data_IF_685706246616
#
_entry.id   IF_685706246616
#
_cell.length_a   1.000
_cell.length_b   1.000
_cell.length_c   1.000
_cell.angle_alpha   90.00
_cell.angle_beta   90.00
_cell.angle_gamma   90.00
#
_symmetry.space_group_name_H-M   'P 1'
#
loop_
_entity.id
_entity.type
_entity.pdbx_description
1 polymer ?
#
# COMPACT_ATOMS: atom_id res chain seq x y z
N UNK A 1 -2.49 8.56 -11.70
CA UNK A 1 -2.88 7.69 -10.79
C UNK A 1 -3.39 6.49 -11.21
N UNK A 2 -2.63 5.39 -10.90
CA UNK A 2 -2.71 4.12 -10.87
C UNK A 2 -4.07 3.69 -11.27
N UNK A 3 -4.56 3.56 -12.63
CA UNK A 3 -5.71 2.52 -12.58
C UNK A 3 -5.28 1.20 -12.65
N UNK A 4 -6.23 0.84 -11.23
CA UNK A 4 -6.04 -0.87 -11.19
C UNK A 4 -7.12 -1.89 -11.61
N UNK A 5 -7.07 -3.41 -12.58
CA UNK A 5 -7.41 -3.70 -13.38
C UNK A 5 -7.46 -5.07 -12.46
N UNK A 6 -8.27 -6.22 -12.86
CA UNK A 6 -8.38 -7.31 -12.03
C UNK A 6 -8.95 -7.95 -13.06
N UNK A 7 -8.62 -9.48 -13.73
CA UNK A 7 -9.05 -10.70 -14.00
C UNK A 7 -9.09 -11.94 -13.46
N UNK A 8 -10.14 -12.84 -13.63
CA UNK A 8 -9.97 -13.92 -12.85
C UNK A 8 -9.31 -14.16 -11.38
N UNK A 9 -9.47 -13.37 -10.01
CA UNK A 9 -9.19 -13.15 -9.18
C UNK A 9 -10.41 -13.05 -8.48
N UNK A 10 -10.56 -13.63 -6.76
CA UNK A 10 -11.26 -13.47 -6.16
C UNK A 10 -10.92 -12.01 -5.20
N UNK A 11 -11.77 -11.49 -4.54
CA UNK A 11 -11.56 -10.28 -3.68
C UNK A 11 -9.97 -10.64 -2.73
N UNK A 12 -10.12 -11.39 -2.18
CA UNK A 12 -8.92 -11.25 -1.74
C UNK A 12 -7.95 -12.00 -2.48
N UNK A 13 -7.88 -12.39 -2.72
CA UNK A 13 -6.45 -12.69 -3.95
C UNK A 13 -5.92 -11.43 -4.79
N UNK A 14 -6.99 -10.77 -4.96
CA UNK A 14 -6.71 -9.24 -5.48
C UNK A 14 -5.97 -8.21 -4.98
N UNK A 15 -6.75 -8.30 -3.83
CA UNK A 15 -5.86 -7.34 -2.70
C UNK A 15 -4.99 -8.18 -1.77
N UNK A 16 -4.20 -9.10 -2.31
CA UNK A 16 -2.83 -9.59 -1.57
C UNK A 16 -2.23 -9.55 -2.67
N UNK A 17 -2.87 -9.54 -4.24
CA UNK A 17 -1.68 -9.17 -5.19
C UNK A 17 -1.40 -7.66 -5.26
N UNK A 18 -2.28 -6.97 -4.85
CA UNK A 18 -1.96 -5.32 -4.63
C UNK A 18 -1.47 -5.13 -3.12
N UNK A 19 -1.45 -5.82 -2.63
CA UNK A 19 -0.53 -5.41 -1.22
C UNK A 19 0.86 -5.85 -1.76
N UNK A 20 1.03 -6.48 -2.22
CA UNK A 20 2.71 -7.14 -3.07
C UNK A 20 2.91 -6.20 -3.67
N UNK A 21 2.05 -5.50 -4.59
CA UNK A 21 2.58 -4.55 -5.42
C UNK A 21 2.79 -2.33 -4.76
N UNK A 22 2.40 -2.60 -3.78
CA UNK A 22 2.46 -1.64 -2.68
C UNK A 22 4.06 -2.25 -1.81
N UNK A 23 4.30 -3.43 -1.58
CA UNK A 23 5.35 -3.17 -0.82
C UNK A 23 6.93 -3.73 -1.91
N UNK A 24 6.57 -4.27 -2.88
CA UNK A 24 7.69 -4.43 -3.98
C UNK A 24 8.11 -6.18 -3.37
N UNK A 25 7.16 -6.76 -2.98
CA UNK A 25 7.50 -7.93 -2.50
C UNK A 25 6.84 -8.73 -3.97
N UNK A 26 6.51 -10.52 -4.01
CA UNK A 26 6.10 -11.44 -4.95
C UNK A 26 4.81 -11.43 -4.39
N UNK A 27 3.65 -11.45 -5.49
CA UNK A 27 2.17 -12.17 -4.91
C UNK A 27 3.09 -13.99 -4.77
N UNK A 28 2.32 -14.24 -3.39
CA UNK A 28 1.95 -15.73 -3.31
C UNK A 28 1.01 -16.43 -3.54
N UNK A 29 0.47 -15.73 -4.48
CA UNK A 29 -1.09 -16.42 -5.37
C UNK A 29 -1.11 -15.55 -6.27
N UNK A 30 -1.50 -15.88 -7.73
CA UNK A 30 -2.08 -14.83 -8.49
C UNK A 30 -0.27 -14.31 -9.09
N UNK A 31 -0.72 -13.42 -10.10
CA UNK A 31 0.62 -12.14 -10.71
C UNK A 31 -0.34 -10.78 -10.91
N UNK A 32 0.98 -9.95 -10.68
CA UNK A 32 1.01 -8.33 -11.59
C UNK A 32 1.36 -8.31 -12.55
N UNK A 33 0.82 -7.45 -13.47
CA UNK A 33 1.44 -6.36 -14.28
C UNK A 33 1.45 -4.83 -13.91
N UNK A 34 2.54 -4.23 -14.25
CA UNK A 34 2.65 -2.60 -13.79
C UNK A 34 3.18 -2.06 -14.81
N UNK A 35 2.60 -1.03 -15.94
CA UNK A 35 2.94 -0.18 -17.18
C UNK A 35 2.00 1.00 -16.86
N UNK A 36 3.40 1.97 -17.02
CA UNK A 36 3.08 3.69 -16.68
C UNK A 36 2.20 3.56 -15.46
N UNK A 37 1.06 3.95 -16.09
CA UNK A 37 0.13 4.38 -14.86
C UNK A 37 -0.70 2.94 -14.37
N UNK A 38 -1.04 2.01 -15.22
CA UNK A 38 -1.58 0.74 -14.82
C UNK A 38 -1.21 -0.39 -14.06
N UNK A 39 -2.02 -1.11 -13.23
CA UNK A 39 -1.86 -1.83 -12.73
C UNK A 39 -2.49 -3.31 -12.60
N UNK A 40 -2.26 -4.36 -13.32
CA UNK A 40 -3.31 -4.98 -13.69
C UNK A 40 -2.57 -6.81 -12.29
N UNK A 41 -4.10 -7.39 -11.84
CA UNK A 41 -3.94 -8.25 -11.08
C UNK A 41 -4.58 -9.68 -11.87
N UNK A 42 -3.89 -10.70 -12.16
CA UNK A 42 -4.14 -11.63 -13.12
C UNK A 42 -4.28 -12.89 -12.32
N UNK A 43 -4.94 -13.87 -12.33
CA UNK A 43 -4.33 -15.51 -12.19
C UNK A 43 -3.06 -16.15 -12.18
N UNK A 44 -2.93 -15.76 -13.54
CA UNK A 44 -1.86 -16.19 -14.66
C UNK A 44 -1.00 -15.14 -15.48
N UNK A 45 0.26 -15.20 -15.17
CA UNK A 45 1.11 -14.15 -16.54
C UNK A 45 0.82 -14.39 -17.72
N UNK A 46 0.44 -13.58 -18.87
CA UNK A 46 0.45 -13.96 -19.93
C UNK A 46 1.17 -14.91 -20.51
N UNK A 47 1.62 -15.76 -21.66
CA UNK A 47 2.48 -16.19 -21.93
C UNK A 47 3.64 -15.07 -22.58
N UNK A 48 4.90 -14.57 -22.30
CA UNK A 48 5.48 -13.58 -22.32
C UNK A 48 6.63 -14.89 -23.26
N UNK A 49 7.40 -14.51 -24.46
CA UNK A 49 8.80 -15.37 -24.64
C UNK A 49 9.85 -14.93 -23.70
N UNK A 50 10.82 -16.30 -23.77
CA UNK A 50 12.18 -16.28 -22.95
C UNK A 50 12.72 -15.34 -23.36
N UNK A 51 12.65 -14.66 -21.80
CA UNK A 51 14.19 -13.73 -21.71
C UNK A 51 14.94 -14.17 -21.15
N UNK A 52 16.30 -13.33 -21.24
CA UNK A 52 17.62 -13.75 -20.31
C UNK A 52 17.41 -13.59 -18.82
N UNK A 53 18.11 -14.13 -18.68
CA UNK A 53 17.92 -14.14 -16.66
C UNK A 53 19.48 -12.91 -16.61
N UNK A 54 19.12 -11.97 -15.69
CA UNK A 54 19.92 -11.03 -15.35
C UNK A 54 19.98 -10.80 -13.58
N UNK A 55 21.33 -10.96 -13.54
CA UNK A 55 21.80 -11.08 -11.87
C UNK A 55 21.61 -9.56 -11.46
N UNK A 56 20.65 -9.35 -9.82
CA UNK A 56 20.46 -8.43 -8.94
C UNK A 56 20.74 -8.58 -7.79
N UNK A 57 21.15 -7.96 -6.41
CA UNK A 57 21.78 -8.04 -5.57
C UNK A 57 20.68 -7.01 -4.67
N UNK A 58 19.61 -7.07 -4.81
CA UNK A 58 18.66 -6.41 -3.90
C UNK A 58 16.98 -6.48 -4.14
N UNK A 59 16.12 -6.67 -3.06
CA UNK A 59 14.62 -7.04 -3.23
C UNK A 59 14.77 -8.28 -3.08
N UNK A 60 13.79 -9.40 -3.34
CA UNK A 60 13.29 -10.49 -2.86
C UNK A 60 13.80 -11.61 -4.14
N UNK A 61 14.78 -11.03 -4.97
CA UNK A 61 15.07 -11.90 -5.92
C UNK A 61 16.76 -11.80 -6.30
N UNK A 62 17.22 -12.64 -6.58
CA UNK A 62 18.00 -12.95 -7.05
C UNK A 62 18.87 -12.57 -8.47
N UNK A 63 17.56 -13.13 -9.55
CA UNK A 63 17.52 -12.96 -10.90
C UNK A 63 16.57 -12.46 -11.15
N UNK A 64 16.33 -11.69 -12.51
CA UNK A 64 15.03 -11.57 -12.59
C UNK A 64 15.05 -12.00 -14.68
N UNK A 65 14.21 -12.01 -15.10
CA UNK A 65 13.85 -12.50 -16.61
C UNK A 65 13.77 -11.06 -17.29
N UNK A 66 14.70 -10.74 -18.23
CA UNK A 66 14.49 -9.67 -19.19
C UNK A 66 14.51 -9.51 -20.58
N UNK A 67 13.05 -9.55 -21.03
CA UNK A 67 13.10 -9.34 -22.47
C UNK A 67 13.86 -7.46 -23.21
N UNK A 68 14.46 -7.24 -22.62
CA UNK A 68 15.19 -5.77 -22.84
C UNK A 68 16.36 -6.25 -23.33
N UNK A 69 16.68 -5.46 -24.37
CA UNK A 69 18.35 -5.47 -24.88
C UNK A 69 18.76 -4.77 -24.02
N UNK A 70 18.48 -4.20 -22.56
CA UNK A 70 19.32 -3.63 -22.14
C UNK A 70 19.38 -4.26 -21.03
N UNK A 71 20.51 -4.64 -20.12
CA UNK A 71 20.25 -5.17 -18.78
C UNK A 71 20.01 -3.91 -17.75
N UNK A 72 21.00 -2.90 -18.11
CA UNK A 72 21.08 -1.62 -17.25
C UNK A 72 19.50 -1.45 -16.74
N UNK A 73 18.57 -1.08 -18.34
CA UNK A 73 17.58 -0.86 -18.53
C UNK A 73 16.05 -1.90 -17.26
N UNK A 74 16.81 -2.76 -17.39
CA UNK A 74 15.87 -4.14 -16.74
C UNK A 74 16.03 -3.81 -15.11
N UNK A 75 17.52 -4.01 -15.05
CA UNK A 75 17.93 -3.63 -13.44
C UNK A 75 16.84 -2.55 -13.03
N UNK A 76 17.32 -1.34 -13.63
CA UNK A 76 16.74 0.18 -13.28
C UNK A 76 15.29 -0.15 -12.83
N UNK A 77 14.39 -0.68 -14.19
CA UNK A 77 12.94 -1.21 -13.82
C UNK A 77 12.75 -2.28 -12.66
N UNK A 78 13.84 -2.64 -12.58
CA UNK A 78 13.40 -3.94 -11.34
C UNK A 78 13.60 -2.75 -9.86
N UNK A 79 14.23 -1.69 -9.57
CA UNK A 79 14.40 -0.93 -8.70
C UNK A 79 13.71 -0.11 -8.31
N UNK A 80 13.09 0.56 -9.74
CA UNK A 80 11.52 1.69 -9.90
C UNK A 80 10.10 0.49 -9.19
N UNK A 81 10.29 -0.10 -9.60
CA UNK A 81 9.28 -1.26 -8.71
C UNK A 81 8.95 -1.45 -7.49
N UNK A 82 10.45 -2.04 -6.62
CA UNK A 82 10.66 -1.84 -5.98
C UNK A 82 10.62 -0.66 -4.74
N UNK A 83 10.94 0.10 -5.55
CA UNK A 83 10.60 1.43 -4.45
C UNK A 83 9.03 2.06 -5.00
N UNK A 84 8.55 1.76 -5.64
CA UNK A 84 7.13 1.81 -5.74
C UNK A 84 6.60 2.67 -6.87
N UNK A 85 7.75 3.14 -7.68
CA UNK A 85 7.82 4.38 -8.31
C UNK A 85 7.31 3.98 -9.73
N UNK A 86 7.18 5.29 -11.03
CA UNK A 86 6.63 4.66 -12.30
C UNK A 86 8.13 4.08 -13.28
N UNK A 87 7.78 3.35 -13.93
CA UNK A 87 8.97 2.33 -14.24
C UNK A 87 9.27 2.96 -15.70
N UNK A 88 10.33 2.78 -16.60
CA UNK A 88 10.69 3.60 -17.44
C UNK A 88 9.75 3.11 -18.57
N UNK A 89 10.12 4.12 -19.47
CA UNK A 89 9.35 4.68 -20.60
C UNK A 89 9.15 3.27 -21.10
N UNK A 90 7.82 3.23 -21.93
CA UNK A 90 8.45 2.05 -22.82
C UNK A 90 8.61 0.24 -22.24
N UNK A 91 8.56 0.43 -20.89
CA UNK A 91 8.51 -0.91 -20.02
C UNK A 91 7.42 -0.98 -19.36
N UNK A 92 7.67 -2.53 -19.30
CA UNK A 92 6.23 -3.04 -18.11
C UNK A 92 7.18 -4.24 -17.33
N UNK A 93 6.74 -4.65 -16.06
CA UNK A 93 7.56 -5.51 -15.32
C UNK A 93 6.02 -6.30 -14.61
N UNK A 94 6.01 -7.62 -14.94
CA UNK A 94 5.36 -8.95 -14.20
C UNK A 94 6.03 -9.25 -13.15
N UNK A 95 4.82 -9.66 -12.53
CA UNK A 95 5.49 -9.95 -10.89
C UNK A 95 4.75 -11.47 -10.39
N UNK A 96 5.18 -12.55 -10.41
CA UNK A 96 4.65 -13.79 -9.77
C UNK A 96 5.39 -14.30 -8.40
N UNK A 97 4.44 -15.68 -8.21
CA UNK A 97 5.42 -16.56 -7.25
C UNK A 97 6.40 -17.05 -7.70
N UNK A 98 6.60 -17.46 -9.34
CA UNK A 98 8.05 -18.01 -9.84
C UNK A 98 9.15 -16.82 -10.42
N UNK A 99 8.56 -15.33 -10.14
CA UNK A 99 9.91 -14.10 -9.72
C UNK A 99 9.25 -12.81 -11.06
N UNK A 100 10.07 -12.17 -11.44
CA UNK A 100 10.44 -10.85 -11.96
C UNK A 100 10.56 -11.36 -13.30
N UNK A 101 9.47 -10.88 -14.53
CA UNK A 101 9.88 -10.47 -15.60
C UNK A 101 10.00 -8.88 -16.36
N UNK A 102 10.68 -8.49 -16.91
CA UNK A 102 11.17 -6.98 -17.61
C UNK A 102 10.61 -7.39 -19.26
N UNK A 103 9.91 -6.44 -19.43
CA UNK A 103 9.98 -6.58 -20.99
C UNK A 103 9.14 -5.19 -21.55
N UNK A 104 8.99 -5.07 -22.82
CA UNK A 104 8.49 -4.17 -23.60
C UNK A 104 7.40 -4.04 -23.36
N UNK A 105 6.99 -2.75 -22.67
CA UNK A 105 5.65 -2.50 -22.62
C UNK A 105 4.68 -2.89 -24.24
N UNK A 106 4.86 -2.64 -25.31
CA UNK A 106 4.38 -3.20 -26.56
C UNK A 106 4.46 -4.53 -26.61
N UNK A 107 5.12 -5.18 -25.45
CA UNK A 107 4.51 -6.83 -25.53
C UNK A 107 3.36 -7.44 -24.67
N UNK A 108 2.85 -6.47 -24.05
CA UNK A 108 1.55 -6.71 -23.64
C UNK A 108 0.24 -6.11 -24.03
N UNK A 109 -0.49 -6.25 -24.48
CA UNK A 109 -2.10 -5.54 -24.77
C UNK A 109 -3.41 -5.82 -23.65
N UNK A 110 -3.51 -5.62 -22.31
CA UNK A 110 -4.62 -5.37 -22.06
C UNK A 110 -5.97 -5.78 -22.84
N UNK A 111 -6.61 -7.05 -22.18
CA UNK A 111 -8.00 -7.18 -22.60
C UNK A 111 -8.93 -6.45 -21.70
N UNK A 112 -9.25 -4.65 -21.90
CA UNK A 112 -10.21 -4.23 -20.95
C UNK A 112 -11.43 -4.43 -20.75
N UNK A 113 -11.66 -4.98 -22.08
CA UNK A 113 -13.55 -5.95 -22.12
C UNK A 113 -13.67 -6.95 -21.59
N UNK A 114 -12.64 -7.78 -20.68
CA UNK A 114 -12.38 -8.58 -19.82
C UNK A 114 -12.23 -8.53 -18.45
N UNK A 115 -11.38 -7.45 -18.11
CA UNK A 115 -11.06 -7.08 -16.85
C UNK A 115 -12.67 -5.94 -16.32
N UNK A 116 -12.09 -6.40 -14.41
CA UNK A 116 -12.98 -5.06 -14.31
C UNK A 116 -11.94 -4.18 -13.01
N UNK A 117 -12.16 -3.33 -13.49
CA UNK A 117 -11.82 -2.35 -11.70
C UNK A 117 -11.62 -3.05 -10.55
N UNK A 118 -10.24 -2.83 -10.19
CA UNK A 118 -10.24 -3.44 -8.77
C UNK A 118 -10.96 -2.13 -7.43
N UNK A 119 -11.40 -2.88 -6.89
CA UNK A 119 -12.19 -2.29 -5.72
C UNK A 119 -11.97 -3.29 -4.71
N UNK A 120 -11.76 -2.75 -3.43
CA UNK A 120 -11.35 -3.09 -2.10
C UNK A 120 -12.51 -3.60 -1.72
N UNK A 121 -12.81 -5.12 -0.50
CA UNK A 121 -13.51 -5.55 -0.49
C UNK A 121 -14.23 -4.84 1.32
N UNK A 122 -13.49 -3.66 1.70
CA UNK A 122 -13.97 -2.93 2.97
C UNK A 122 -13.09 -1.45 2.63
N UNK A 123 -13.72 -0.59 3.41
CA UNK A 123 -13.39 0.85 3.64
C UNK A 123 -11.75 0.86 4.27
N UNK A 124 -10.54 1.27 4.07
CA UNK A 124 -9.44 1.10 4.92
C UNK A 124 -10.26 2.42 5.84
N UNK A 125 -10.90 3.43 5.66
CA UNK A 125 -10.70 4.63 6.76
C UNK A 125 -11.40 3.81 7.47
N UNK A 126 -12.46 2.87 7.44
CA UNK A 126 -12.86 2.84 8.89
C UNK A 126 -12.44 1.74 9.62
N UNK A 127 -11.30 0.93 8.86
CA UNK A 127 -10.53 -0.39 9.55
C UNK A 127 -9.12 0.54 10.20
N UNK A 128 -9.02 1.71 10.06
CA UNK A 128 -7.93 2.37 10.82
C UNK A 128 -8.12 3.54 11.46
N UNK A 129 -8.00 3.43 13.23
CA UNK A 129 -8.55 4.72 13.64
C UNK A 129 -7.21 5.04 14.87
N UNK A 130 -7.19 6.23 15.64
CA UNK A 130 -6.36 6.44 16.61
C UNK A 130 -6.60 6.22 17.54
N UNK A 131 -5.71 6.36 18.39
CA UNK A 131 -5.70 5.65 20.47
C UNK A 131 -7.22 6.39 20.68
N UNK A 132 -7.49 7.76 20.64
CA UNK A 132 -8.55 8.32 20.93
C UNK A 132 -10.09 7.83 20.84
N UNK A 133 -9.77 7.28 19.09
CA UNK A 133 -11.13 7.04 18.72
C UNK A 133 -11.56 5.28 19.26
N UNK A 134 -10.29 4.91 19.35
CA UNK A 134 -10.66 3.13 20.05
C UNK A 134 -11.08 3.54 21.39
N UNK A 135 -10.25 4.30 21.94
CA UNK A 135 -11.22 4.48 23.26
C UNK A 135 -12.03 4.79 23.52
N UNK A 136 -12.91 5.61 22.30
CA UNK A 136 -14.61 5.97 22.76
C UNK A 136 -15.53 4.75 21.98
N UNK A 137 -14.42 4.07 21.50
CA UNK A 137 -15.12 2.81 20.44
C UNK A 137 -15.08 1.28 21.72
N UNK A 138 -14.26 1.47 22.58
CA UNK A 138 -13.68 0.02 23.74
C UNK A 138 -13.99 0.68 24.94
N UNK A 139 -14.27 1.79 25.38
CA UNK A 139 -14.45 2.11 26.45
C UNK A 139 -12.85 1.84 27.60
N UNK A 140 -11.97 2.00 26.73
CA UNK A 140 -10.82 1.92 27.16
C UNK A 140 -9.82 3.48 27.45
N UNK A 141 -8.89 3.75 28.32
CA UNK A 141 -8.36 5.18 28.54
C UNK A 141 -7.44 5.40 27.36
N UNK A 142 -7.52 6.73 26.75
CA UNK A 142 -6.68 6.40 25.34
C UNK A 142 -5.20 6.40 26.01
N UNK A 143 -4.75 7.18 26.79
CA UNK A 143 -3.33 6.91 27.08
C UNK A 143 -2.81 5.72 27.66
N UNK A 144 -3.71 4.72 27.87
CA UNK A 144 -3.32 3.41 28.05
C UNK A 144 -3.17 3.07 26.50
N UNK A 145 -4.39 2.99 25.40
CA UNK A 145 -4.07 2.42 24.66
C UNK A 145 -2.79 2.80 23.48
N UNK A 146 -2.35 4.80 23.69
CA UNK A 146 -1.32 5.30 23.17
C UNK A 146 0.32 4.30 24.08
N UNK A 147 0.55 4.20 25.16
CA UNK A 147 1.27 3.05 25.40
C UNK A 147 1.70 1.89 25.05
N UNK A 148 0.05 0.93 24.84
CA UNK A 148 0.06 0.12 24.29
C UNK A 148 0.45 -0.39 22.84
N UNK A 149 0.76 0.32 22.17
CA UNK A 149 0.74 0.93 20.63
C UNK A 149 2.37 0.97 20.34
N UNK A 150 2.71 2.35 21.58
CA UNK A 150 4.27 2.88 22.03
C UNK A 150 5.21 1.31 22.34
N UNK A 151 4.49 0.29 23.23
CA UNK A 151 5.14 -0.81 23.04
C UNK A 151 5.15 -1.93 22.55
N UNK A 152 4.42 -1.76 21.42
CA UNK A 152 4.02 -2.74 20.42
C UNK A 152 4.98 -3.32 19.53
N UNK A 153 5.25 -5.40 20.07
CA UNK A 153 6.42 -5.84 19.51
C UNK A 153 7.84 -5.65 20.24
N UNK A 154 7.73 -4.96 21.21
CA UNK A 154 8.62 -5.06 22.24
C UNK A 154 8.83 -6.58 22.72
N UNK A 155 8.38 -7.10 23.19
CA UNK A 155 8.20 -8.76 23.66
C UNK A 155 7.38 -9.70 23.16
N UNK A 156 7.44 -10.93 23.23
CA UNK A 156 6.52 -11.65 23.09
C UNK A 156 4.88 -11.65 23.84
N UNK A 157 5.20 -10.81 24.95
CA UNK A 157 4.10 -10.33 25.68
C UNK A 157 3.45 -9.32 25.64
N UNK A 158 3.75 -8.12 24.24
CA UNK A 158 2.98 -7.68 23.67
C UNK A 158 1.87 -7.54 22.48
N UNK A 159 0.76 -6.29 23.62
CA UNK A 159 -0.65 -6.45 22.90
C UNK A 159 -0.64 -6.79 21.93
N UNK A 160 -0.10 -5.69 21.24
CA UNK A 160 -0.43 -5.49 19.68
C UNK A 160 1.46 -5.91 18.74
N UNK A 161 0.78 -6.45 17.42
CA UNK A 161 1.97 -6.63 17.05
C UNK A 161 2.58 -5.34 16.17
N UNK A 162 3.55 -5.10 15.26
CA UNK A 162 4.11 -3.60 14.72
C UNK A 162 3.53 -4.29 12.87
N UNK A 163 2.58 -5.08 12.64
CA UNK A 163 1.23 -5.27 11.67
C UNK A 163 0.51 -4.28 12.12
N UNK A 164 -0.01 -4.23 13.52
CA UNK A 164 -1.19 -3.66 13.78
C UNK A 164 -1.50 -2.48 14.36
N UNK A 165 -0.07 -1.98 14.79
CA UNK A 165 0.05 -0.19 14.85
C UNK A 165 1.07 0.30 14.02
N UNK A 166 0.60 1.39 14.00
CA UNK A 166 1.85 2.28 13.47
C UNK A 166 2.49 3.88 13.66
N UNK A 167 3.31 4.70 14.13
CA UNK A 167 3.38 5.86 14.71
C UNK A 167 3.27 6.32 13.50
N UNK A 168 2.12 7.47 13.59
CA UNK A 168 1.59 8.53 11.87
C UNK A 168 1.73 10.01 12.66
N UNK A 169 3.20 10.45 12.17
CA UNK A 169 3.39 11.90 12.72
C UNK A 169 3.59 12.28 14.21
N UNK A 170 2.12 12.42 14.49
CA UNK A 170 2.08 12.81 16.53
C UNK A 170 0.86 12.18 16.88
N UNK A 171 0.60 11.02 16.35
CA UNK A 171 -0.26 10.51 17.45
C UNK A 171 0.24 8.47 16.30
N UNK A 172 -0.33 7.44 17.12
CA UNK A 172 -0.64 6.34 16.50
C UNK A 172 -1.58 6.24 15.63
N UNK A 173 -1.41 5.39 14.82
CA UNK A 173 -2.56 4.37 13.95
C UNK A 173 -2.97 2.82 14.52
N UNK A 174 -3.57 2.61 14.61
CA UNK A 174 -4.41 0.83 14.99
C UNK A 174 -5.10 0.45 14.07
N UNK A 175 -4.65 -0.73 13.76
CA UNK A 175 -5.79 -1.31 13.32
C UNK A 175 -7.32 -1.71 14.44
N UNK A 176 -8.31 -1.01 13.89
CA UNK A 176 -9.66 -1.13 14.33
C UNK A 176 -10.30 -2.51 14.84
N UNK A 177 -9.88 -3.72 14.17
CA UNK A 177 -10.31 -5.37 14.36
C UNK A 177 -9.17 -5.72 15.89
N UNK A 178 -7.62 -5.23 15.39
CA UNK A 178 -6.77 -5.67 16.33
C UNK A 178 -7.27 -4.92 18.11
N UNK A 179 -7.63 -3.68 18.35
CA UNK A 179 -8.04 -3.56 19.40
C UNK A 179 -9.44 -4.20 19.89
N UNK A 180 -10.30 -4.14 18.70
CA UNK A 180 -11.83 -5.23 19.14
C UNK A 180 -11.17 -6.24 19.66
N UNK A 181 -10.49 -7.03 19.10
CA UNK A 181 -9.64 -8.57 19.86
C UNK A 181 -9.23 -8.45 20.90
N UNK A 182 -7.87 -7.33 21.09
CA UNK A 182 -7.34 -7.17 22.56
C UNK A 182 -8.42 -6.79 23.64
N UNK A 183 -8.95 -5.18 22.85
CA UNK A 183 -10.30 -4.85 24.26
C UNK A 183 -11.53 -5.62 24.62
N UNK A 184 -12.30 -6.01 23.27
CA UNK A 184 -13.82 -6.80 23.90
C UNK A 184 -13.35 -8.21 23.33
N UNK A 185 -12.71 -8.86 22.99
CA UNK A 185 -12.06 -10.14 22.98
C UNK A 185 -12.98 -10.86 21.72
N UNK A 186 -13.16 -9.80 20.62
CA UNK A 186 -13.74 -10.38 18.72
C UNK A 186 -12.96 -11.16 18.90
N UNK A 187 -13.27 -11.90 17.55
CA UNK A 187 -12.63 -12.83 16.91
C UNK A 187 -11.95 -11.84 16.07
N UNK A 188 -10.38 -12.67 16.01
CA UNK A 188 -9.52 -11.64 15.27
C UNK A 188 -9.74 -11.36 13.67
N UNK A 189 -9.78 -10.52 13.08
CA UNK A 189 -9.81 -10.39 11.75
C UNK A 189 -8.89 -10.06 10.80
N UNK A 190 -7.94 -10.79 10.08
CA UNK A 190 -7.45 -11.03 9.10
C UNK A 190 -7.74 -10.07 7.60
N UNK A 191 -6.96 -9.10 7.18
CA UNK A 191 -7.40 -8.16 5.67
C UNK A 191 -6.18 -8.86 4.77
N UNK A 192 -6.30 -9.31 3.76
CA UNK A 192 -5.46 -9.77 2.77
C UNK A 192 -4.77 -8.52 2.30
N UNK A 193 -5.36 -7.42 2.27
CA UNK A 193 -4.19 -6.14 2.56
C UNK A 193 -3.92 -5.27 3.59
N UNK A 194 -3.37 -4.76 4.31
CA UNK A 194 -3.34 -4.39 5.55
C UNK A 194 -3.84 -2.84 5.34
N UNK A 195 -4.63 -2.64 6.24
CA UNK A 195 -4.94 -1.36 5.90
C UNK A 195 -4.13 0.24 5.91
N UNK A 196 -3.65 -0.04 7.07
CA UNK A 196 -2.28 0.74 7.07
C UNK A 196 -1.44 1.03 6.57
N UNK A 197 -1.16 0.05 4.88
CA UNK A 197 -0.67 0.37 3.64
C UNK A 197 -1.24 1.12 3.22
N UNK A 198 -2.90 1.81 3.71
CA UNK A 198 -3.35 2.16 2.86
C UNK A 198 -4.14 3.83 3.26
N UNK A 199 -3.99 3.74 5.00
CA UNK A 199 -4.30 4.88 5.10
C UNK A 199 -3.13 5.38 6.11
N UNK A 200 -3.09 6.91 5.89
CA UNK A 200 -1.82 7.87 6.59
C UNK A 200 -2.45 8.88 7.53
N UNK A 201 -1.90 9.49 8.78
CA UNK A 201 -2.58 11.27 9.38
C UNK A 201 -1.90 12.21 8.20
N UNK A 202 -2.30 13.03 8.28
CA UNK A 202 -2.19 13.98 7.28
C UNK A 202 -0.89 14.56 7.64
N UNK A 203 -0.30 14.27 8.78
CA UNK A 203 1.39 14.42 9.16
C UNK A 203 2.27 13.94 8.36
N UNK A 204 1.95 12.64 8.99
CA UNK A 204 2.79 11.64 8.10
C UNK A 204 2.56 11.50 6.06
N UNK A 205 1.74 11.72 6.03
CA UNK A 205 1.62 11.92 4.66
C UNK A 205 2.11 13.11 3.74
N UNK A 206 2.26 14.14 4.63
CA UNK A 206 2.77 14.86 4.28
C UNK A 206 4.19 15.03 4.43
N UNK A 207 4.86 14.35 5.06
CA UNK A 207 6.15 14.03 5.43
C UNK A 207 6.44 12.71 4.43
N UNK A 208 5.76 11.82 3.73
CA UNK A 208 6.02 10.86 2.42
C UNK A 208 5.59 11.89 1.39
N UNK A 209 4.94 12.23 0.82
CA UNK A 209 4.59 12.86 0.11
C UNK A 209 5.93 14.02 -0.41
N UNK A 210 5.98 14.70 0.48
CA UNK A 210 7.57 16.56 1.17
C UNK A 210 6.67 17.15 0.44
N UNK A 211 5.39 17.51 1.24
CA UNK A 211 4.34 18.55 1.33
C UNK A 211 4.64 19.32 2.79
N UNK A 212 3.96 20.02 3.18
CA UNK A 212 3.46 20.50 3.95
C UNK A 212 2.47 20.16 4.85
N UNK A 213 2.44 19.91 6.29
CA UNK A 213 1.07 19.47 6.90
C UNK A 213 -0.08 20.05 6.66
N UNK A 214 0.30 20.84 6.76
CA UNK A 214 -0.73 22.34 6.54
C UNK A 214 -1.48 22.16 4.93
N UNK A 215 -0.75 22.04 3.73
CA UNK A 215 -1.41 21.55 2.45
C UNK A 215 -2.10 20.69 2.12
N UNK A 216 -1.48 19.64 3.01
CA UNK A 216 -2.50 17.85 3.29
C UNK A 216 -3.51 18.47 4.14
N UNK A 217 -3.20 18.79 5.05
CA UNK A 217 -4.75 19.05 6.22
C UNK A 217 -5.91 19.92 5.99
N UNK A 218 -5.06 21.10 4.36
CA UNK A 218 -6.35 22.21 3.85
C UNK A 218 -6.80 20.82 2.63
N UNK A 219 -5.74 20.24 1.91
CA UNK A 219 -6.47 19.39 0.70
C UNK A 219 -7.61 17.79 1.19
N UNK A 220 -7.83 17.95 3.20
CA UNK A 220 -8.51 17.45 3.57
C UNK A 220 -9.87 17.93 4.43
N UNK A 221 -9.45 18.97 4.44
CA UNK A 221 -10.23 19.40 4.87
C UNK A 221 -10.60 20.73 4.99
N UNK A 222 -9.98 21.50 3.52
CA UNK A 222 -10.96 23.66 3.13
C UNK A 222 -10.12 23.80 4.36
N UNK A 223 -9.37 24.81 3.95
CA UNK A 223 -9.03 26.20 4.96
C UNK A 223 -9.57 27.43 4.45
N UNK A 224 -10.44 28.48 5.44
CA UNK A 224 -10.83 29.84 5.11
C UNK A 224 -11.45 29.17 3.63
N UNK A 225 -11.32 29.75 3.04
CA UNK A 225 -12.33 30.34 1.73
C UNK A 225 -12.24 28.90 0.58
N UNK A 226 -10.90 28.17 0.62
CA UNK A 226 -10.71 26.98 -0.05
C UNK A 226 -11.43 25.93 0.46
N UNK A 227 -12.09 25.26 -0.79
CA UNK A 227 -13.03 24.19 -0.53
C UNK A 227 -11.87 22.75 -0.58
N UNK A 228 -12.64 21.64 -0.01
CA UNK A 228 -11.00 20.78 0.20
C UNK A 228 -11.26 19.70 -0.74
N UNK A 229 -9.88 19.52 -1.07
CA UNK A 229 -9.26 18.76 -2.62
C UNK A 229 -9.72 16.88 -2.83
N UNK A 230 -9.41 16.58 -1.65
CA UNK A 230 -10.05 15.04 -1.58
C UNK A 230 -11.60 15.15 -1.46
N UNK A 231 -11.68 13.73 -2.39
CA UNK A 231 -13.55 13.58 -2.25
C UNK A 231 -13.94 12.86 -0.95
N UNK A 232 -15.75 12.70 -1.18
CA UNK A 232 -15.80 11.72 0.28
C UNK A 232 -14.99 10.35 -0.37
N UNK A 233 -14.70 9.39 0.82
CA UNK A 233 -13.87 8.23 0.85
C UNK A 233 -12.72 8.11 0.49
N UNK A 234 -11.84 9.75 -0.05
CA UNK A 234 -10.55 10.05 -0.08
C UNK A 234 -9.82 10.03 1.51
N UNK A 235 -10.76 10.68 2.50
CA UNK A 235 -10.32 10.77 3.78
C UNK A 235 -11.93 10.66 4.70
N UNK A 236 -11.09 10.72 6.25
CA UNK A 236 -12.42 10.58 7.64
C UNK A 236 -11.52 11.65 8.10
N UNK A 237 -12.17 12.18 8.92
CA UNK A 237 -11.96 13.05 10.11
C UNK A 237 -12.18 11.82 11.45
N UNK A 238 -10.69 11.84 12.31
CA UNK A 238 -10.64 10.95 13.38
C UNK A 238 -10.07 12.34 14.65
N UNK A 239 -11.22 13.03 15.21
CA UNK A 239 -11.22 13.80 15.68
C UNK A 239 -10.60 14.90 15.40
N UNK A 240 -9.09 15.18 15.35
CA UNK A 240 -9.35 16.58 15.51
C UNK A 240 -7.78 16.23 13.74
N UNK A 241 -7.29 15.21 13.74
CA UNK A 241 -6.95 14.47 13.06
C UNK A 241 -8.02 14.14 11.48
N UNK A 242 -7.41 14.62 10.35
CA UNK A 242 -7.61 13.92 9.79
C UNK A 242 -7.15 12.55 8.95
N UNK A 243 -7.37 11.31 8.42
CA UNK A 243 -7.15 10.53 7.68
C UNK A 243 -7.33 10.58 6.56
N UNK A 244 -6.21 10.06 5.61
CA UNK A 244 -6.23 10.11 4.24
C UNK A 244 -5.89 9.04 3.82
N UNK A 245 -6.07 8.39 2.45
CA UNK A 245 -5.91 7.32 1.76
C UNK A 245 -4.73 7.36 0.62
N UNK A 246 -3.81 6.37 1.03
CA UNK A 246 -2.80 6.63 -0.51
C UNK A 246 -3.16 6.83 -1.74
N UNK A 247 -4.17 6.51 -2.10
CA UNK A 247 -4.19 6.79 -3.78
C UNK A 247 -4.85 8.27 -3.72
N UNK A 248 -5.11 8.87 -2.45
CA UNK A 248 -5.90 10.21 -2.87
C UNK A 248 -4.65 11.20 -2.76
N UNK A 249 -3.71 10.56 -1.97
CA UNK A 249 -2.28 11.43 -1.79
C UNK A 249 -1.35 11.09 -3.16
N UNK A 250 -1.17 10.27 -3.64
CA UNK A 250 -1.10 9.92 -5.23
C UNK A 250 -1.17 10.79 -6.26
N UNK A 251 -2.86 10.21 -6.38
CA UNK A 251 -3.80 11.61 -7.07
C UNK A 251 -3.42 13.23 -6.98
N UNK A 252 -3.30 13.86 -5.80
CA UNK A 252 -3.05 14.97 -5.79
C UNK A 252 -1.68 15.76 -5.76
N UNK A 253 -0.53 14.56 -5.11
CA UNK A 253 0.66 15.25 -4.67
C UNK A 253 1.32 14.36 -5.46
N UNK A 254 1.64 13.41 -6.83
CA UNK A 254 2.15 12.77 -7.17
C UNK A 254 3.22 11.38 -6.36
N UNK A 255 3.97 10.82 -7.03
CA UNK A 255 4.59 9.83 -5.71
C UNK A 255 5.51 10.05 -4.84
N UNK A 256 5.04 9.36 -3.81
CA UNK A 256 5.57 9.38 -2.30
C UNK A 256 7.14 9.18 -2.48
N UNK A 257 7.67 9.74 -1.64
CA UNK A 257 9.15 9.09 -1.33
C UNK A 257 9.78 8.36 -0.84
N UNK A 258 10.20 7.43 -1.31
CA UNK A 258 10.61 6.05 -1.60
C UNK A 258 11.16 5.68 -0.27
N UNK A 259 12.27 6.16 0.51
CA UNK A 259 12.66 5.93 1.78
C UNK A 259 11.80 6.12 2.64
N UNK A 260 10.89 7.33 2.51
CA UNK A 260 9.89 7.13 3.33
C UNK A 260 8.54 6.37 4.08
N UNK A 261 8.09 6.04 2.62
CA UNK A 261 7.34 5.32 2.46
C UNK A 261 7.80 3.37 3.07
N UNK A 262 8.89 3.54 2.23
CA UNK A 262 9.75 2.05 3.03
C UNK A 262 9.60 2.29 4.64
N UNK A 263 9.96 3.42 5.51
CA UNK A 263 10.23 3.89 6.59
C UNK A 263 8.58 3.28 7.69
N UNK A 264 7.87 3.88 6.74
CA UNK A 264 6.33 3.96 7.22
C UNK A 264 6.01 2.44 7.02
N UNK A 265 6.48 2.04 6.21
CA UNK A 265 5.67 0.17 5.82
C UNK A 265 6.40 -1.02 5.98
N UNK A 266 7.64 -0.60 6.32
CA UNK A 266 8.83 -1.62 6.70
C UNK A 266 8.15 -3.11 7.92
N UNK A 267 7.10 -2.75 8.84
CA UNK A 267 6.57 -3.97 9.64
C UNK A 267 5.37 -4.18 9.54
N UNK A 268 4.61 -3.08 8.29
CA UNK A 268 3.42 -4.14 7.68
C UNK A 268 3.29 -5.25 6.41
N UNK A 269 4.53 -5.52 6.34
CA UNK A 269 4.53 -6.56 5.33
C UNK A 269 4.01 -8.15 6.01
N UNK A 270 2.76 -8.23 5.27
CA UNK A 270 2.14 -9.64 5.49
C UNK A 270 3.09 -11.03 5.62
N UNK A 271 3.31 -11.22 6.58
CA UNK A 271 4.03 -12.82 7.20
C UNK A 271 3.09 -13.70 5.90
#
# INVERSE_FOLDING_TARGET
MSQIYVKSLSSAQAEACYSAFLTGQLPKDGCLITEGSHVYLLDALPILPEGQGVPVNFGPVDWIHSLLSSQMKSVTAYREFLLGRRLPAGVALAASPEGIVVFPSASYEPDLGTMSMFQLSFDPLEEVVTPQEASKLYHVDAKRIQWDCEHAGESADSIFSLQEVRHSGNTWLLLKSAAAHIYHEEPPISFAINPLLLVFSTVEAAAIWNRDSGVVRSAAGGAGHAAARMMEGDRRKSGRIWLVRREAMNRLFGQAMPERMYAAIKHLENA
#
